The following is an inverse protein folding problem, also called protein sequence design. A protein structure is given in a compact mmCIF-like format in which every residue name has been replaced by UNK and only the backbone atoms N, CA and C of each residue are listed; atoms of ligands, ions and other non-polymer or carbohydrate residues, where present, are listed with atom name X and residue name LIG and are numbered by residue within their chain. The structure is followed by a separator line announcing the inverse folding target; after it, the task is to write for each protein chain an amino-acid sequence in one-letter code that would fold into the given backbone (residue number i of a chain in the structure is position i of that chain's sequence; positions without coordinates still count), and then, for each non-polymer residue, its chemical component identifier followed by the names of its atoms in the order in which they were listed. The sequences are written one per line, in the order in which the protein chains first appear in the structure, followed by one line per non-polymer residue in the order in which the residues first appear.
data_IF_535129846446
#
_entry.id   IF_535129846446
#
_cell.length_a   1.000
_cell.length_b   1.000
_cell.length_c   1.000
_cell.angle_alpha   90.00
_cell.angle_beta   90.00
_cell.angle_gamma   90.00
#
_symmetry.space_group_name_H-M   'P 1'
#
loop_
_entity.id
_entity.type
_entity.pdbx_description
1 polymer ?
#
# COMPACT_ATOMS: atom_id res chain seq x y z
N UNK A 1 -8.29 53.82 30.69
CA UNK A 1 -8.30 53.06 29.35
C UNK A 1 -7.39 52.90 28.75
N UNK A 2 -6.62 51.57 29.13
CA UNK A 2 -5.62 51.17 28.09
C UNK A 2 -5.94 50.16 26.81
N UNK A 3 -5.42 50.42 25.69
CA UNK A 3 -5.65 50.20 24.19
C UNK A 3 -4.76 48.70 24.61
N UNK A 4 -5.51 47.62 24.22
CA UNK A 4 -5.47 46.42 23.71
C UNK A 4 -5.00 45.78 22.46
N UNK A 5 -3.57 45.95 22.14
CA UNK A 5 -3.23 45.79 20.57
C UNK A 5 -3.35 44.08 20.62
N UNK A 6 -3.85 43.73 19.56
CA UNK A 6 -3.56 42.12 19.43
C UNK A 6 -1.86 41.76 18.95
N UNK A 7 -1.41 41.18 19.31
CA UNK A 7 0.46 40.87 18.83
C UNK A 7 -0.01 39.69 17.56
N UNK A 8 -0.03 40.28 16.17
CA UNK A 8 -0.17 39.36 15.05
C UNK A 8 1.20 38.43 15.40
N UNK A 9 0.02 37.22 15.13
CA UNK A 9 0.80 36.41 15.00
C UNK A 9 1.76 35.92 14.19
N UNK A 10 3.20 36.16 14.03
CA UNK A 10 4.12 35.85 12.58
C UNK A 10 3.94 34.71 12.36
N UNK A 11 3.21 34.73 11.16
CA UNK A 11 3.15 33.58 9.94
C UNK A 11 4.13 33.10 9.51
N UNK A 12 4.79 32.05 10.44
CA UNK A 12 6.10 30.83 10.24
C UNK A 12 6.02 30.81 8.65
N UNK A 13 7.07 31.21 8.34
CA UNK A 13 7.43 30.44 6.77
C UNK A 13 7.33 29.45 6.58
N UNK A 14 6.33 28.55 5.88
CA UNK A 14 6.30 27.15 5.99
C UNK A 14 7.65 26.36 5.51
N UNK A 15 7.44 25.59 6.00
CA UNK A 15 8.96 24.84 5.38
C UNK A 15 8.64 23.85 4.15
N UNK A 16 9.99 24.16 3.13
CA UNK A 16 9.77 24.03 1.94
C UNK A 16 9.53 22.60 1.93
N UNK A 17 9.64 21.70 2.83
CA UNK A 17 9.62 19.94 2.46
C UNK A 17 8.15 20.09 3.71
N UNK A 18 7.83 20.53 3.97
CA UNK A 18 6.29 20.15 4.85
C UNK A 18 5.47 21.06 3.49
N UNK A 19 5.49 21.93 3.25
CA UNK A 19 4.63 22.79 1.67
C UNK A 19 4.79 21.53 0.96
N UNK A 20 5.59 21.00 0.35
CA UNK A 20 6.09 19.80 -0.44
C UNK A 20 5.18 18.31 -0.48
N UNK A 21 5.17 18.20 1.35
CA UNK A 21 4.32 16.95 1.88
C UNK A 21 2.68 17.39 1.36
N UNK A 22 2.54 18.97 2.07
CA UNK A 22 0.74 19.66 1.54
C UNK A 22 0.64 19.43 0.62
N UNK A 23 1.07 19.41 -0.45
CA UNK A 23 1.00 19.50 -2.08
C UNK A 23 0.73 17.70 -2.55
N UNK A 24 1.31 17.04 -2.25
CA UNK A 24 1.40 15.51 -1.69
C UNK A 24 -0.29 14.69 -1.84
N UNK A 25 -0.48 15.64 -0.57
CA UNK A 25 -1.38 15.08 0.47
C UNK A 25 -2.86 15.57 -0.15
N UNK A 26 -2.45 16.65 -0.98
CA UNK A 26 -3.89 17.02 -1.88
C UNK A 26 -4.17 16.32 -2.87
N UNK A 27 -2.91 16.22 -3.70
CA UNK A 27 -3.00 15.19 -4.68
C UNK A 27 -3.83 14.03 -4.70
N UNK A 28 -2.82 13.50 -3.38
CA UNK A 28 -3.88 12.26 -3.10
C UNK A 28 -5.35 12.19 -3.38
N UNK A 29 -5.61 13.22 -2.35
CA UNK A 29 -6.96 13.33 -2.08
C UNK A 29 -7.66 14.17 -4.04
N UNK A 30 -6.83 14.31 -4.47
CA UNK A 30 -7.15 14.24 -6.22
C UNK A 30 -7.42 13.35 -7.00
N UNK A 31 -6.45 12.48 -6.67
CA UNK A 31 -6.00 10.74 -7.41
C UNK A 31 -7.40 9.94 -7.01
N UNK A 32 -7.93 10.04 -5.57
CA UNK A 32 -8.93 9.74 -5.21
C UNK A 32 -10.07 10.26 -5.48
N UNK A 33 -10.21 11.21 -5.48
CA UNK A 33 -12.04 12.20 -6.13
C UNK A 33 -11.86 11.82 -7.57
N UNK A 34 -10.70 12.17 -8.26
CA UNK A 34 -11.01 12.57 -9.43
C UNK A 34 -10.40 11.55 -11.02
N UNK A 35 -9.63 10.13 -10.02
CA UNK A 35 -8.95 9.79 -10.43
C UNK A 35 -7.61 10.26 -11.63
N UNK A 36 -6.59 9.38 -12.31
CA UNK A 36 -5.76 10.36 -13.38
C UNK A 36 -6.19 11.38 -13.58
N UNK A 37 -7.50 11.99 -14.57
CA UNK A 37 -7.56 12.89 -15.21
C UNK A 37 -8.09 14.05 -14.45
N UNK A 38 -7.91 13.68 -13.24
CA UNK A 38 -8.31 14.45 -12.65
C UNK A 38 -6.80 15.34 -11.93
N UNK A 39 -5.60 15.08 -11.78
CA UNK A 39 -4.13 15.84 -11.34
C UNK A 39 -4.20 16.79 -12.25
N UNK A 40 -3.61 17.76 -12.04
CA UNK A 40 -3.42 19.17 -12.68
C UNK A 40 -2.61 19.83 -11.73
N UNK A 41 -1.39 20.71 -11.66
CA UNK A 41 -0.97 21.40 -10.77
C UNK A 41 -1.98 23.02 -10.48
N UNK A 42 -2.87 23.14 -11.35
CA UNK A 42 -3.96 24.48 -11.39
C UNK A 42 -4.64 23.61 -10.28
N UNK A 43 -5.18 22.12 -9.72
CA UNK A 43 -6.04 21.54 -9.48
C UNK A 43 -4.95 21.23 -7.78
N UNK A 44 -4.17 21.03 -8.04
CA UNK A 44 -3.54 20.92 -6.80
C UNK A 44 -3.44 21.97 -5.69
N UNK A 45 -2.95 23.27 -6.65
CA UNK A 45 -3.11 24.77 -5.96
C UNK A 45 -4.03 24.81 -5.53
N UNK A 46 -5.34 24.63 -5.87
CA UNK A 46 -6.53 25.14 -5.70
C UNK A 46 -7.16 24.23 -4.36
N UNK A 47 -7.00 22.51 -4.49
CA UNK A 47 -6.81 22.18 -3.23
C UNK A 47 -6.46 22.09 -1.72
N UNK A 48 -5.11 22.37 -2.38
CA UNK A 48 -3.96 22.32 -1.24
C UNK A 48 -4.66 24.37 -0.44
N UNK A 49 -5.00 25.39 -1.17
CA UNK A 49 -5.42 26.39 -0.91
C UNK A 49 -4.00 27.25 -0.87
N UNK A 50 -3.39 27.14 -1.67
CA UNK A 50 -2.00 27.95 -2.13
C UNK A 50 -2.03 28.47 -3.27
N UNK A 51 -1.08 29.40 -3.11
CA UNK A 51 -1.62 30.55 -4.77
C UNK A 51 -1.32 29.58 -6.14
N UNK A 52 -1.64 30.06 -7.55
CA UNK A 52 -1.43 29.28 -8.36
C UNK A 52 -0.20 29.19 -8.69
N UNK A 53 0.61 27.81 -9.85
CA UNK A 53 1.91 28.17 -9.98
C UNK A 53 2.84 27.38 -8.66
N UNK A 54 2.09 27.87 -7.47
CA UNK A 54 3.09 26.76 -6.76
C UNK A 54 3.38 25.36 -6.67
N UNK A 55 2.35 24.61 -6.88
CA UNK A 55 2.88 23.27 -7.47
C UNK A 55 3.79 22.76 -8.17
N UNK A 56 4.18 23.87 -9.63
CA UNK A 56 4.60 23.86 -10.94
C UNK A 56 6.14 24.07 -10.42
N UNK A 57 6.38 24.91 -9.66
CA UNK A 57 7.53 25.57 -8.88
C UNK A 57 8.32 24.20 -7.83
N UNK A 58 7.31 23.50 -7.25
CA UNK A 58 8.07 21.89 -6.79
C UNK A 58 7.89 21.18 -7.66
N UNK A 59 7.39 20.73 -8.47
CA UNK A 59 7.35 19.83 -9.49
C UNK A 59 6.52 20.03 -10.98
N UNK A 60 8.26 20.15 -11.42
CA UNK A 60 8.15 21.09 -12.76
C UNK A 60 7.09 20.41 -14.14
N UNK A 61 6.97 18.99 -13.76
CA UNK A 61 6.53 18.07 -14.64
C UNK A 61 5.42 17.55 -14.08
N UNK A 62 4.47 17.04 -14.78
CA UNK A 62 3.45 15.90 -14.54
C UNK A 62 3.84 14.93 -13.96
N UNK A 63 4.90 13.98 -14.28
CA UNK A 63 5.54 13.23 -14.13
C UNK A 63 6.24 13.17 -12.62
N UNK A 64 6.83 14.33 -12.26
CA UNK A 64 7.63 14.56 -11.46
C UNK A 64 6.80 14.68 -9.88
N UNK A 65 5.66 15.28 -10.57
CA UNK A 65 4.44 15.10 -9.48
C UNK A 65 4.04 14.09 -9.20
N UNK A 66 3.44 12.84 -9.66
CA UNK A 66 2.87 11.78 -9.93
C UNK A 66 4.10 11.07 -8.87
N UNK A 67 5.39 10.91 -9.32
CA UNK A 67 6.45 10.13 -8.37
C UNK A 67 6.66 10.77 -7.01
N UNK A 68 6.45 12.04 -7.03
CA UNK A 68 6.76 12.86 -5.44
C UNK A 68 5.28 12.01 -4.91
N UNK A 69 4.11 11.92 -5.51
CA UNK A 69 2.73 11.46 -5.14
C UNK A 69 2.83 9.71 -4.37
N UNK A 70 3.38 9.19 -5.32
CA UNK A 70 3.71 7.77 -4.96
C UNK A 70 5.16 7.53 -3.68
N UNK A 71 6.13 8.48 -3.68
CA UNK A 71 7.07 8.91 -2.32
C UNK A 71 5.63 8.95 -1.10
N UNK A 72 4.83 9.78 -1.25
CA UNK A 72 4.11 10.06 -0.44
C UNK A 72 3.28 9.27 0.07
N UNK A 73 2.36 8.51 -0.84
CA UNK A 73 1.98 7.67 0.00
C UNK A 73 2.76 6.38 0.78
N UNK A 74 4.18 5.86 -0.24
CA UNK A 74 4.96 5.17 0.52
C UNK A 74 5.23 5.67 1.99
N UNK A 75 5.63 6.39 2.16
CA UNK A 75 6.17 7.30 3.41
C UNK A 75 4.79 7.06 4.46
N UNK A 76 3.52 7.41 4.08
CA UNK A 76 2.32 7.33 5.08
C UNK A 76 2.20 5.75 4.68
N UNK A 77 2.23 4.72 3.90
CA UNK A 77 1.86 2.98 4.29
C UNK A 77 3.08 3.16 5.41
N UNK A 78 4.18 3.58 5.22
CA UNK A 78 5.20 3.05 6.01
C UNK A 78 5.27 2.85 7.51
N UNK A 79 4.16 4.19 8.26
CA UNK A 79 4.41 4.82 8.92
C UNK A 79 3.11 3.88 9.78
N UNK A 80 2.13 4.45 8.58
CA UNK A 80 1.29 2.84 9.00
C UNK A 80 1.48 1.83 9.79
N UNK A 81 2.36 0.92 8.84
CA UNK A 81 3.05 -0.41 9.09
C UNK A 81 3.76 -0.36 10.40
N UNK A 82 4.02 0.54 10.56
CA UNK A 82 5.54 0.68 11.70
C UNK A 82 4.63 1.09 12.96
N UNK A 83 3.54 1.31 13.05
CA UNK A 83 2.61 1.95 14.40
C UNK A 83 2.16 0.55 14.65
N UNK A 84 1.72 -0.40 13.54
CA UNK A 84 0.88 -2.02 13.81
C UNK A 84 2.02 -2.64 14.13
N UNK A 85 3.75 -2.91 13.61
CA UNK A 85 5.04 -3.31 14.28
C UNK A 85 4.71 -2.90 15.88
N UNK A 86 4.75 -1.43 15.70
CA UNK A 86 5.35 -1.36 17.32
C UNK A 86 3.93 -1.96 18.80
N UNK A 87 2.93 -1.44 18.37
CA UNK A 87 1.69 -2.36 19.38
C UNK A 87 1.74 -4.14 19.50
N UNK A 88 3.04 -4.54 19.34
CA UNK A 88 3.23 -5.89 19.37
C UNK A 88 3.53 -6.51 20.33
N UNK A 89 3.91 -5.37 21.40
CA UNK A 89 4.18 -6.02 22.90
C UNK A 89 2.99 -6.61 23.66
N UNK A 90 1.69 -6.65 23.45
CA UNK A 90 0.81 -7.14 24.09
C UNK A 90 0.52 -8.61 23.50
N UNK A 91 0.16 -9.58 23.60
CA UNK A 91 0.11 -11.05 23.56
C UNK A 91 -1.04 -11.07 24.81
N UNK A 92 -2.39 -10.41 24.95
CA UNK A 92 -3.20 -10.93 26.06
C UNK A 92 -3.82 -12.14 25.74
N UNK A 93 -4.30 -13.06 26.07
CA UNK A 93 -5.03 -14.49 25.93
C UNK A 93 -6.40 -14.24 24.95
N UNK A 94 -6.82 -12.92 24.54
CA UNK A 94 -7.84 -13.07 24.23
C UNK A 94 -8.09 -13.09 22.59
N UNK A 95 -8.95 -13.64 22.08
CA UNK A 95 -9.00 -13.91 20.75
C UNK A 95 -9.78 -12.40 19.64
N UNK A 96 -8.78 -11.46 19.81
CA UNK A 96 -8.65 -10.16 18.76
C UNK A 96 -8.10 -11.17 17.90
N UNK A 97 -8.47 -9.66 16.66
CA UNK A 97 -7.74 -10.29 15.33
C UNK A 97 -6.73 -10.09 15.13
N UNK A 98 -6.08 -10.89 13.88
CA UNK A 98 -4.71 -10.44 13.48
C UNK A 98 -4.56 -8.70 12.88
N UNK A 99 -3.69 -8.34 13.66
CA UNK A 99 -3.05 -7.07 13.18
C UNK A 99 -3.05 -6.81 11.57
N UNK A 100 -2.86 -7.63 10.62
CA UNK A 100 -2.92 -7.58 9.10
C UNK A 100 -4.20 -7.33 8.49
N UNK A 101 -4.99 -8.37 9.70
CA UNK A 101 -6.50 -7.70 9.34
C UNK A 101 -7.09 -7.04 9.55
N UNK A 102 -6.96 -6.42 10.46
CA UNK A 102 -6.95 -4.99 11.00
C UNK A 102 -6.32 -3.98 10.41
N UNK A 103 -5.55 -3.96 9.63
CA UNK A 103 -4.85 -3.19 8.63
C UNK A 103 -5.80 -3.24 7.44
N UNK A 104 -5.77 -4.45 6.80
CA UNK A 104 -6.41 -4.69 5.41
C UNK A 104 -8.25 -4.03 5.83
N UNK A 105 -8.73 -4.40 6.48
CA UNK A 105 -10.14 -3.75 7.34
C UNK A 105 -10.36 -2.02 7.03
N UNK A 106 -9.16 -2.04 7.57
CA UNK A 106 -8.68 0.02 8.37
C UNK A 106 -8.58 0.75 6.59
N UNK A 107 -7.76 0.16 5.55
CA UNK A 107 -7.42 0.59 4.46
C UNK A 107 -9.15 0.58 3.65
N UNK A 108 -9.90 0.34 3.87
CA UNK A 108 -11.40 0.25 3.60
C UNK A 108 -12.14 1.55 4.09
N UNK A 109 -11.57 2.59 5.02
CA UNK A 109 -12.15 3.60 5.71
C UNK A 109 -11.37 4.70 5.52
N UNK A 110 -12.00 5.94 5.25
CA UNK A 110 -10.95 7.19 5.30
C UNK A 110 -9.96 7.36 6.76
N UNK A 111 -8.61 7.99 6.35
CA UNK A 111 -8.36 9.05 5.08
C UNK A 111 -7.74 7.19 4.00
N UNK A 112 -7.48 5.88 4.77
CA UNK A 112 -6.84 4.92 3.68
C UNK A 112 -7.12 4.75 2.74
N UNK A 113 -8.86 4.69 2.57
CA UNK A 113 -9.64 4.68 1.17
C UNK A 113 -8.77 5.21 0.50
N UNK A 114 -9.40 6.67 0.48
CA UNK A 114 -8.50 7.54 -0.38
C UNK A 114 -7.06 7.09 -1.01
N UNK A 115 -6.21 7.14 0.18
CA UNK A 115 -4.97 6.27 -0.15
C UNK A 115 -5.07 5.27 -1.14
N UNK A 116 -5.70 4.09 -1.13
CA UNK A 116 -5.98 3.01 -1.77
C UNK A 116 -6.28 3.13 -2.98
N UNK A 117 -7.06 3.63 -3.23
CA UNK A 117 -7.92 4.34 -4.55
C UNK A 117 -6.69 5.69 -4.97
N UNK A 118 -6.37 6.40 -4.91
CA UNK A 118 -5.15 7.10 -5.25
C UNK A 118 -4.03 6.20 -5.83
N UNK A 119 -3.46 4.58 -5.00
CA UNK A 119 -2.40 4.12 -5.12
C UNK A 119 -2.62 3.15 -6.55
N UNK A 120 -4.46 2.84 -6.71
CA UNK A 120 -4.33 2.12 -7.76
C UNK A 120 -4.74 2.95 -9.49
N UNK A 121 -4.63 3.59 -8.99
CA UNK A 121 -4.40 5.16 -10.07
C UNK A 121 -3.27 5.46 -10.39
N UNK A 122 -2.35 5.22 -9.54
CA UNK A 122 -1.09 5.70 -9.76
C UNK A 122 -0.28 4.20 -10.66
N UNK A 123 -0.30 3.04 -9.94
CA UNK A 123 -0.08 1.70 -11.02
C UNK A 123 -0.45 1.58 -12.17
N UNK A 124 -1.83 2.11 -12.85
CA UNK A 124 -2.52 2.26 -13.68
C UNK A 124 -1.44 3.24 -15.02
N UNK A 125 -0.88 4.04 -14.56
CA UNK A 125 0.20 5.16 -14.52
C UNK A 125 1.34 4.81 -14.75
N UNK A 126 2.18 3.96 -13.95
CA UNK A 126 3.42 3.04 -13.89
C UNK A 126 3.91 2.43 -15.13
N UNK A 127 2.88 1.92 -15.56
CA UNK A 127 3.25 0.91 -17.13
C UNK A 127 3.67 1.81 -17.94
N UNK A 128 3.53 3.61 -17.72
CA UNK A 128 4.63 4.14 -18.89
C UNK A 128 5.74 4.73 -18.21
N UNK A 129 5.80 5.27 -16.81
CA UNK A 129 6.60 5.77 -16.34
C UNK A 129 7.76 4.80 -15.26
N UNK A 130 8.89 4.33 -15.78
CA UNK A 130 9.94 3.12 -14.75
C UNK A 130 10.13 3.74 -13.46
N UNK A 131 10.38 5.05 -13.45
CA UNK A 131 10.47 5.53 -12.06
C UNK A 131 9.42 5.78 -10.92
N UNK A 132 8.19 5.86 -11.67
CA UNK A 132 6.93 5.66 -10.98
C UNK A 132 7.11 4.06 -10.36
N UNK A 133 6.83 3.25 -11.55
CA UNK A 133 7.29 1.73 -11.18
C UNK A 133 7.65 1.60 -10.28
N UNK A 134 8.84 1.97 -10.36
CA UNK A 134 10.41 1.66 -9.17
C UNK A 134 9.67 1.42 -7.48
N UNK A 135 9.13 3.01 -7.55
CA UNK A 135 8.57 3.52 -5.93
C UNK A 135 7.34 2.46 -6.01
N UNK A 136 6.40 2.63 -7.00
CA UNK A 136 5.35 1.30 -6.11
C UNK A 136 5.76 0.06 -5.64
N UNK A 137 7.14 -0.53 -6.28
CA UNK A 137 7.01 -2.23 -6.46
C UNK A 137 8.32 -1.68 -4.97
N UNK A 138 8.83 -1.16 -4.85
CA UNK A 138 9.71 -0.75 -3.57
C UNK A 138 8.78 -0.14 -2.16
N UNK A 139 7.38 -0.03 -2.40
CA UNK A 139 6.43 0.05 -1.35
C UNK A 139 5.50 -1.65 -1.56
N UNK A 140 5.22 -2.24 -2.47
CA UNK A 140 4.93 -3.48 -2.13
C UNK A 140 5.81 -4.55 -1.61
N UNK A 141 7.52 -4.24 -1.89
CA UNK A 141 8.20 -5.51 -1.75
C UNK A 141 8.15 -4.66 0.36
N UNK A 142 8.03 -3.79 0.89
CA UNK A 142 7.91 -3.55 2.05
C UNK A 142 6.48 -4.06 3.04
N UNK A 143 5.29 -3.64 2.07
CA UNK A 143 4.34 -4.92 2.83
C UNK A 143 4.18 -6.52 3.14
N UNK A 144 5.20 -6.85 1.79
CA UNK A 144 5.23 -8.06 1.38
C UNK A 144 6.16 -8.47 2.73
N UNK A 145 7.13 -7.66 3.55
CA UNK A 145 8.23 -8.42 4.30
C UNK A 145 7.17 -8.53 5.33
N UNK A 146 6.48 -7.18 5.96
CA UNK A 146 5.75 -7.39 7.12
C UNK A 146 4.72 -8.64 6.99
N UNK A 147 3.78 -8.54 5.45
CA UNK A 147 2.87 -9.48 6.15
C UNK A 147 3.71 -11.15 6.20
N UNK A 148 4.80 -11.47 5.75
CA UNK A 148 5.90 -12.46 6.15
C UNK A 148 6.09 -12.41 7.36
N UNK A 149 6.74 -11.11 8.61
CA UNK A 149 6.85 -11.79 9.76
C UNK A 149 5.78 -11.57 10.27
N UNK A 150 4.23 -11.25 10.27
CA UNK A 150 3.17 -11.43 10.84
C UNK A 150 2.41 -12.92 10.92
N UNK A 151 3.01 -13.09 9.82
CA UNK A 151 3.06 -14.77 9.33
C UNK A 151 3.29 -15.85 10.21
N UNK A 152 4.56 -15.12 10.20
CA UNK A 152 5.62 -16.16 11.10
C UNK A 152 5.08 -16.45 12.86
N UNK A 153 5.19 -14.57 13.22
CA UNK A 153 4.22 -14.47 14.39
C UNK A 153 3.26 -15.14 14.64
N UNK A 154 1.90 -16.19 13.84
CA UNK A 154 1.15 -16.45 14.14
C UNK A 154 1.41 -17.76 14.15
N UNK A 155 2.07 -17.92 13.44
CA UNK A 155 2.72 -19.99 13.80
C UNK A 155 2.87 -20.05 15.21
N UNK A 156 2.19 -21.25 15.78
CA UNK A 156 3.01 -21.98 17.01
C UNK A 156 4.11 -21.96 17.16
N UNK A 157 4.63 -21.30 18.09
CA UNK A 157 6.22 -21.45 18.82
C UNK A 157 6.34 -22.68 18.93
N UNK A 158 7.58 -23.18 18.14
CA UNK A 158 8.10 -24.50 17.68
C UNK A 158 7.72 -24.95 16.30
N UNK A 159 6.81 -24.87 15.74
CA UNK A 159 6.76 -24.90 13.77
C UNK A 159 7.69 -24.67 13.29
N UNK A 160 8.53 -25.53 13.21
CA UNK A 160 9.79 -25.26 11.75
C UNK A 160 8.99 -25.84 10.55
N UNK A 161 7.90 -25.09 9.68
CA UNK A 161 8.17 -25.21 8.61
C UNK A 161 9.03 -24.83 7.53
N UNK A 162 8.86 -25.45 6.21
CA UNK A 162 10.08 -25.34 5.30
C UNK A 162 9.72 -23.99 4.83
N UNK A 163 11.17 -23.27 4.63
CA UNK A 163 10.90 -22.17 3.57
C UNK A 163 10.00 -22.16 2.42
N UNK A 164 9.77 -23.12 1.68
CA UNK A 164 9.23 -23.04 0.26
C UNK A 164 7.63 -23.04 1.38
N UNK A 165 7.34 -24.40 2.09
CA UNK A 165 5.49 -23.89 2.59
C UNK A 165 5.52 -22.75 3.05
N UNK A 166 6.08 -21.61 3.89
CA UNK A 166 6.34 -20.30 4.27
C UNK A 166 6.25 -18.99 3.17
N UNK A 167 6.40 -19.58 1.68
CA UNK A 167 6.69 -19.26 0.58
C UNK A 167 5.04 -19.48 0.01
N UNK A 168 4.55 -20.60 0.01
CA UNK A 168 3.59 -20.88 -0.49
C UNK A 168 2.32 -19.93 -0.16
N UNK A 169 1.92 -19.92 1.52
CA UNK A 169 1.82 -19.16 2.67
C UNK A 169 1.36 -17.86 2.59
N UNK A 170 2.54 -17.30 2.04
CA UNK A 170 2.93 -15.95 1.86
C UNK A 170 2.26 -15.26 0.32
N UNK A 171 2.67 -15.90 -0.73
CA UNK A 171 2.32 -15.62 -1.98
C UNK A 171 0.72 -15.44 -1.64
N UNK A 172 0.04 -17.19 -1.45
CA UNK A 172 -0.96 -17.15 -1.90
C UNK A 172 -2.02 -16.39 -1.20
N UNK A 173 -1.98 -16.05 0.59
CA UNK A 173 -2.10 -14.95 1.05
C UNK A 173 -2.28 -13.71 0.94
N UNK A 174 -1.01 -12.94 0.18
CA UNK A 174 -0.79 -11.43 -0.54
C UNK A 174 -1.50 -11.82 -1.27
N UNK A 175 -1.59 -12.67 -2.47
CA UNK A 175 -2.78 -12.07 -3.91
C UNK A 175 -3.82 -12.25 -3.27
N UNK A 176 -4.35 -13.08 -2.15
CA UNK A 176 -6.15 -13.05 -1.69
C UNK A 176 -6.43 -11.65 -1.37
N UNK A 177 -5.53 -10.67 -0.60
CA UNK A 177 -5.20 -9.56 0.05
C UNK A 177 -5.22 -8.84 -0.90
N UNK A 178 -4.42 -8.68 -1.99
CA UNK A 178 -4.45 -7.82 -3.04
C UNK A 178 -5.58 -7.69 -3.76
N UNK A 179 -6.23 -9.10 -4.33
CA UNK A 179 -7.76 -9.31 -5.25
C UNK A 179 -8.80 -8.43 -3.84
N UNK A 180 -8.63 -8.35 -2.58
CA UNK A 180 -9.36 -7.68 -1.94
C UNK A 180 -9.53 -6.19 -1.94
N UNK A 181 -8.03 -5.59 -1.98
CA UNK A 181 -7.73 -4.67 -1.74
C UNK A 181 -8.11 -3.62 -3.28
N UNK A 182 -7.86 -5.06 -4.52
CA UNK A 182 -8.59 -3.72 -5.57
C UNK A 182 -10.32 -3.90 -5.49
N UNK A 183 -11.10 -5.25 -5.21
CA UNK A 183 -12.43 -5.08 -5.05
C UNK A 183 -12.47 -3.77 -4.30
N UNK A 184 -11.90 -3.64 -3.14
CA UNK A 184 -12.42 -2.37 -1.81
C UNK A 184 -12.49 -0.95 -2.75
N UNK A 185 -11.06 -0.84 -3.58
CA UNK A 185 -10.62 0.15 -4.51
C UNK A 185 -11.62 0.59 -5.01
N UNK A 186 -12.94 -0.46 -5.72
CA UNK A 186 -13.97 0.11 -6.43
C UNK A 186 -15.45 0.13 -6.06
N UNK A 187 -15.52 -0.29 -4.77
CA UNK A 187 -16.38 -0.29 -4.08
C UNK A 187 -16.98 -1.54 -3.64
N UNK A 188 -16.49 -2.69 -3.56
CA UNK A 188 -16.76 -4.18 -3.68
C UNK A 188 -16.33 -4.75 -2.20
N UNK A 189 -16.80 -4.44 -1.28
CA UNK A 189 -17.05 -4.84 0.11
C UNK A 189 -17.21 -6.24 0.47
N UNK A 190 -16.86 -7.03 0.07
CA UNK A 190 -17.19 -8.44 0.02
C UNK A 190 -16.22 -8.84 1.65
N UNK A 191 -15.50 -8.30 2.24
CA UNK A 191 -14.99 -8.85 3.67
C UNK A 191 -15.08 -7.09 4.15
N UNK A 192 -15.67 -6.77 5.57
CA UNK A 192 -15.66 -6.08 6.39
C UNK A 192 -15.36 -5.69 7.45
N UNK A 193 -14.87 -6.71 8.49
CA UNK A 193 -14.56 -7.38 9.80
C UNK A 193 -13.22 -8.23 9.66
N UNK A 194 -12.80 -7.70 10.70
CA UNK A 194 -11.04 -8.20 10.61
C UNK A 194 -11.36 -9.84 11.45
N UNK A 195 -12.40 -10.25 11.83
CA UNK A 195 -12.64 -11.34 12.66
C UNK A 195 -12.81 -12.46 11.21
N UNK A 196 -13.93 -11.55 10.30
CA UNK A 196 -14.08 -12.54 9.09
C UNK A 196 -13.20 -13.21 7.92
N UNK A 197 -12.10 -11.72 7.77
CA UNK A 197 -10.83 -11.87 6.97
C UNK A 197 -9.97 -13.18 7.83
N UNK A 198 -9.78 -12.94 9.08
CA UNK A 198 -8.77 -13.87 9.82
C UNK A 198 -9.23 -15.30 9.67
N UNK A 199 -10.36 -15.37 9.87
CA UNK A 199 -11.15 -16.54 9.11
C UNK A 199 -10.83 -17.55 7.94
N UNK A 200 -10.98 -16.72 6.89
CA UNK A 200 -10.66 -16.57 5.70
C UNK A 200 -9.56 -17.01 5.59
N UNK A 201 -8.31 -16.00 6.08
CA UNK A 201 -6.68 -16.29 5.60
C UNK A 201 -6.32 -17.74 6.76
N UNK A 202 -7.27 -17.98 7.54
CA UNK A 202 -6.79 -19.18 8.51
C UNK A 202 -7.36 -20.20 7.78
N UNK A 203 -8.69 -20.32 7.13
CA UNK A 203 -9.12 -21.44 5.97
C UNK A 203 -7.61 -21.67 4.92
N UNK A 204 -7.26 -20.72 4.33
CA UNK A 204 -6.47 -20.85 3.53
C UNK A 204 -5.22 -21.22 3.86
N UNK A 205 -4.73 -20.96 4.93
CA UNK A 205 -3.40 -21.47 5.11
C UNK A 205 -3.65 -23.25 5.54
N UNK A 206 -4.88 -23.02 6.37
CA UNK A 206 -5.26 -24.77 6.35
C UNK A 206 -4.95 -25.38 5.84
N UNK A 207 -5.87 -24.98 4.30
CA UNK A 207 -5.78 -25.83 3.25
C UNK A 207 -4.58 -26.00 2.34
N UNK A 208 -3.72 -24.76 2.59
CA UNK A 208 -1.97 -25.02 2.19
C UNK A 208 -1.57 -26.23 2.87
N UNK A 209 -1.35 -25.37 4.52
CA UNK A 209 -0.76 -26.99 5.11
C UNK A 209 -0.93 -28.39 4.92
N UNK A 210 -2.83 -28.45 4.74
CA UNK A 210 -2.65 -29.81 4.41
C UNK A 210 -2.48 -31.06 2.85
N UNK A 211 -1.83 -29.73 2.13
CA UNK A 211 -2.13 -30.30 0.79
C UNK A 211 -0.56 -31.12 0.43
N UNK A 212 -0.78 -31.98 -0.03
CA UNK A 212 0.42 -32.62 -0.47
C UNK A 212 1.19 -31.90 -1.44
N UNK A 213 1.22 -30.90 -2.01
CA UNK A 213 1.63 -29.76 -3.22
C UNK A 213 2.57 -28.63 -2.36
N UNK A 214 2.44 -28.68 -0.85
CA UNK A 214 2.65 -27.79 -0.14
C UNK A 214 4.43 -27.49 -0.47
N UNK A 215 4.26 -26.35 -0.48
CA UNK A 215 6.34 -25.86 -0.81
C UNK A 215 6.32 -25.89 -2.37
N UNK A 216 5.67 -26.34 -3.33
CA UNK A 216 5.83 -26.09 -4.60
C UNK A 216 4.63 -25.36 -5.33
N UNK A 217 3.24 -24.89 -4.75
CA UNK A 217 2.40 -24.30 -5.03
C UNK A 217 2.22 -23.24 -5.35
N UNK A 218 3.33 -22.18 -5.31
CA UNK A 218 3.21 -21.35 -5.81
C UNK A 218 5.32 -21.18 -6.90
N UNK A 219 5.90 -22.52 -6.83
CA UNK A 219 6.97 -21.85 -7.55
C UNK A 219 7.30 -21.35 -8.76
N UNK A 220 8.04 -20.67 -9.00
CA UNK A 220 7.77 -20.11 -10.02
C UNK A 220 8.82 -20.71 -11.08
N UNK A 221 9.07 -21.56 -10.78
CA UNK A 221 10.29 -22.42 -11.43
C UNK A 221 9.78 -22.89 -12.90
N UNK A 222 8.79 -23.61 -12.61
CA UNK A 222 8.55 -24.44 -13.90
C UNK A 222 7.92 -23.58 -14.67
N UNK A 223 7.84 -22.56 -14.72
CA UNK A 223 7.60 -21.27 -15.83
C UNK A 223 9.19 -21.48 -16.79
N UNK A 224 9.73 -21.52 -16.18
CA UNK A 224 10.97 -21.32 -16.84
C UNK A 224 11.66 -22.38 -18.23
N UNK A 225 10.70 -23.26 -17.94
CA UNK A 225 11.45 -25.01 -18.28
C UNK A 225 10.27 -25.32 -19.62
N UNK A 226 9.20 -24.73 -19.88
CA UNK A 226 8.36 -24.77 -20.98
C UNK A 226 8.19 -24.11 -22.03
N UNK A 227 9.18 -22.92 -21.75
CA UNK A 227 9.20 -21.69 -22.53
C UNK A 227 10.63 -21.92 -23.98
N UNK A 228 11.45 -23.12 -23.74
CA UNK A 228 11.96 -23.23 -25.24
C UNK A 228 12.05 -24.17 -25.82
N UNK A 229 11.24 -23.61 -27.18
CA UNK A 229 10.86 -24.22 -28.22
C UNK A 229 12.44 -24.01 -29.05
N UNK A 230 13.16 -25.46 -29.51
CA UNK A 230 13.71 -25.51 -30.48
C UNK A 230 13.64 -24.58 -31.92
N UNK A 231 14.94 -23.96 -32.42
CA UNK A 231 14.71 -23.32 -33.15
C UNK A 231 14.31 -24.02 -34.46
N UNK A 232 13.10 -24.28 -35.52
CA UNK A 232 12.73 -24.46 -36.49
C UNK A 232 14.27 -25.22 -37.48
N UNK A 233 14.96 -26.11 -38.03
CA UNK A 233 15.53 -26.17 -38.69
C UNK A 233 15.47 -26.05 -39.92
N UNK A 234 15.94 -24.72 -40.92
CA UNK A 234 15.36 -23.81 -42.10
C UNK A 234 16.14 -25.10 -42.72
N UNK A 235 15.27 -25.90 -43.65
CA UNK A 235 15.31 -26.95 -45.23
C UNK A 235 15.08 -25.69 -46.12
#
# INVERSE_FOLDING_TARGET
MARYTPAVAKRRRPNPGERRRDLCDAAIQLLADDGAKGLSHLKVDRKAGVPDGTTSFYFRTRSALLRAVAERLAELDLAELQSVADSSDGRGEDPSPSRLSQVVIQAGREPQFSRTRARYELTMQAARDPALAAILQQATDEFTKLHREILVQLMPHGAELESAVVEDLSNVTLTFINGLMLRLAHGDRIVDSPERLDGILSAIAAGILKSPDKGRLTDSADRRASGRRPPAASG
#
